data_IF_065506087764
#
_entry.id   IF_065506087764
#
_cell.length_a   1.000
_cell.length_b   1.000
_cell.length_c   1.000
_cell.angle_alpha   90.00
_cell.angle_beta   90.00
_cell.angle_gamma   90.00
#
_symmetry.space_group_name_H-M   'P 1'
#
loop_
_entity.id
_entity.type
_entity.pdbx_description
1 polymer ?
#
# COMPACT_ATOMS: atom_id res chain seq x y z
N UNK A 1 10.66 33.32 16.01
CA UNK A 1 11.10 34.29 17.07
C UNK A 1 10.40 34.01 18.02
N UNK A 2 9.77 34.03 18.96
CA UNK A 2 9.11 34.56 20.14
C UNK A 2 9.14 33.23 21.31
N UNK A 3 10.15 33.06 22.27
CA UNK A 3 10.76 32.41 22.86
C UNK A 3 10.02 33.24 24.53
N UNK A 4 9.10 32.66 24.94
CA UNK A 4 8.43 32.89 26.30
C UNK A 4 9.57 32.04 27.34
N UNK A 5 9.84 33.06 28.16
CA UNK A 5 11.65 32.61 28.96
C UNK A 5 11.10 31.61 29.76
N UNK A 6 10.04 31.23 30.15
CA UNK A 6 9.16 30.53 31.90
C UNK A 6 8.49 29.52 30.96
N UNK A 7 7.87 29.06 30.36
CA UNK A 7 7.51 28.16 30.10
C UNK A 7 7.47 26.83 30.09
N UNK A 8 7.86 26.04 31.21
CA UNK A 8 8.38 24.45 31.01
C UNK A 8 7.27 24.02 29.87
N UNK A 9 8.27 23.08 28.95
CA UNK A 9 7.44 22.86 27.68
C UNK A 9 8.09 21.21 27.79
N UNK A 10 7.24 20.45 27.48
CA UNK A 10 7.42 18.89 27.27
C UNK A 10 7.81 18.75 25.60
N UNK A 11 7.90 17.48 25.45
CA UNK A 11 8.14 17.27 24.12
C UNK A 11 7.60 15.77 23.96
N UNK A 12 6.93 15.60 23.03
CA UNK A 12 6.46 13.86 22.70
C UNK A 12 6.71 14.08 21.48
N UNK A 13 7.13 12.60 21.35
CA UNK A 13 7.56 12.05 20.11
C UNK A 13 6.66 10.95 19.62
N UNK A 14 5.73 10.82 18.50
CA UNK A 14 5.27 9.82 18.06
C UNK A 14 6.00 9.17 16.71
N UNK A 15 5.80 7.98 17.17
CA UNK A 15 6.48 7.10 15.61
C UNK A 15 5.89 5.68 15.39
N UNK A 16 5.31 5.19 14.25
CA UNK A 16 4.42 4.30 13.77
C UNK A 16 5.05 3.53 12.95
N UNK A 17 5.10 2.01 13.14
CA UNK A 17 6.12 1.24 12.34
C UNK A 17 5.20 -0.07 11.86
N UNK A 18 5.19 -0.33 10.71
CA UNK A 18 4.42 -1.73 10.29
C UNK A 18 5.33 -2.87 9.84
N UNK A 19 5.79 -3.69 10.25
CA UNK A 19 6.90 -5.31 10.09
C UNK A 19 5.72 -6.58 9.97
N UNK A 20 6.42 -6.69 8.90
CA UNK A 20 5.46 -8.36 8.43
C UNK A 20 4.56 -8.07 9.28
N UNK A 21 3.45 -7.10 8.50
CA UNK A 21 1.97 -7.16 8.49
C UNK A 21 1.32 -6.80 10.09
N UNK A 22 2.21 -6.59 11.25
CA UNK A 22 2.22 -6.27 12.47
C UNK A 22 2.59 -4.58 12.44
N UNK A 23 1.60 -4.51 13.11
CA UNK A 23 1.44 -3.19 13.43
C UNK A 23 1.60 -2.58 14.96
N UNK A 24 2.31 -1.28 15.29
CA UNK A 24 2.68 -0.84 16.53
C UNK A 24 3.05 0.79 16.78
N UNK A 25 3.12 1.60 17.61
CA UNK A 25 3.26 2.67 17.94
C UNK A 25 4.03 2.36 19.24
N UNK A 26 5.03 3.62 19.16
CA UNK A 26 5.65 4.28 20.01
C UNK A 26 5.36 5.58 20.31
N UNK A 27 5.61 5.84 21.80
CA UNK A 27 5.08 7.31 22.42
C UNK A 27 6.52 7.59 23.41
N UNK A 28 7.12 8.81 23.33
CA UNK A 28 8.09 8.99 24.39
C UNK A 28 8.04 10.61 24.26
N UNK A 29 7.83 10.91 25.63
CA UNK A 29 8.19 12.01 26.59
C UNK A 29 8.83 12.03 26.84
N UNK A 30 9.45 13.37 26.58
CA UNK A 30 10.79 13.69 27.19
C UNK A 30 10.81 15.16 27.69
N UNK A 31 11.26 15.62 28.66
CA UNK A 31 11.77 16.93 29.15
C UNK A 31 12.41 18.15 28.93
N UNK A 32 13.05 19.02 29.10
CA UNK A 32 13.98 20.36 28.45
C UNK A 32 15.10 19.54 28.49
N UNK A 33 15.55 18.87 29.38
CA UNK A 33 17.02 18.24 29.44
C UNK A 33 17.16 17.18 28.42
N UNK A 34 15.56 16.46 27.88
CA UNK A 34 16.18 15.71 27.16
C UNK A 34 16.07 13.92 28.13
N UNK A 35 15.60 14.24 28.71
CA UNK A 35 15.47 12.43 29.89
C UNK A 35 13.85 12.58 29.94
N UNK A 36 14.02 10.88 29.51
CA UNK A 36 12.54 10.47 29.40
C UNK A 36 11.61 10.35 30.76
N UNK A 37 10.78 11.09 30.55
CA UNK A 37 9.81 11.30 31.74
C UNK A 37 9.03 10.02 31.52
N UNK A 38 8.65 9.64 30.25
CA UNK A 38 8.10 8.58 30.42
C UNK A 38 7.95 7.61 28.68
N UNK A 39 7.48 6.51 28.33
CA UNK A 39 7.73 5.97 27.09
C UNK A 39 6.72 5.10 26.88
N UNK A 40 5.72 5.19 26.10
CA UNK A 40 5.03 3.84 25.93
C UNK A 40 4.94 3.08 24.61
N UNK A 41 4.90 2.02 24.58
CA UNK A 41 5.16 1.17 23.58
C UNK A 41 3.77 0.43 23.08
N UNK A 42 2.83 0.39 21.74
CA UNK A 42 1.37 0.06 21.92
C UNK A 42 1.46 -1.02 20.50
N UNK A 43 1.17 -1.76 20.81
CA UNK A 43 0.69 -3.01 19.76
C UNK A 43 -0.60 -2.84 18.87
N UNK A 44 -1.39 -2.88 18.06
CA UNK A 44 -2.62 -2.12 17.47
C UNK A 44 -2.62 -3.93 16.79
N UNK A 45 -3.91 -4.40 16.42
CA UNK A 45 -4.42 -5.23 15.50
C UNK A 45 -3.45 -5.28 14.03
N UNK A 46 -3.62 -6.14 13.29
CA UNK A 46 -2.59 -6.19 11.99
C UNK A 46 -3.55 -5.63 11.08
N UNK A 47 -4.78 -6.04 11.10
CA UNK A 47 -5.31 -5.37 9.70
C UNK A 47 -5.79 -3.65 10.07
N UNK A 48 -5.07 -2.94 10.93
CA UNK A 48 -5.36 -1.43 11.66
C UNK A 48 -4.00 -1.02 10.00
N UNK A 49 -4.68 0.39 9.69
CA UNK A 49 -3.89 1.29 9.20
C UNK A 49 -2.29 2.16 9.65
N UNK A 50 -1.70 2.72 9.03
CA UNK A 50 -0.91 3.60 9.92
C UNK A 50 -1.32 4.60 10.39
N UNK A 51 -1.99 5.27 9.34
CA UNK A 51 -3.19 6.02 9.72
C UNK A 51 -3.95 6.41 11.14
N UNK A 52 -4.40 5.04 11.41
CA UNK A 52 -5.00 4.70 12.05
C UNK A 52 -4.20 4.74 13.78
N UNK A 53 -3.13 3.68 13.45
CA UNK A 53 -2.24 3.42 14.61
C UNK A 53 -1.71 5.13 15.32
N UNK A 54 -1.35 6.04 14.34
CA UNK A 54 -0.93 7.49 14.51
C UNK A 54 -2.21 8.17 15.04
N UNK A 55 -3.28 8.25 14.45
CA UNK A 55 -4.56 9.10 15.28
C UNK A 55 -4.52 8.09 16.55
N UNK A 56 -4.37 6.95 16.99
CA UNK A 56 -4.45 6.72 18.52
C UNK A 56 -3.48 6.81 19.15
N UNK A 57 -2.37 6.52 18.49
CA UNK A 57 -1.31 7.36 19.56
C UNK A 57 -1.30 8.63 20.25
N UNK A 58 -1.52 9.65 19.11
CA UNK A 58 -1.95 11.19 19.19
C UNK A 58 -3.20 11.13 20.53
N UNK A 59 -4.02 10.29 20.29
CA UNK A 59 -5.13 10.22 21.63
C UNK A 59 -5.02 9.94 23.00
N UNK A 60 -3.84 8.68 22.80
CA UNK A 60 -3.51 7.91 24.18
C UNK A 60 -2.20 9.45 24.66
N UNK A 61 -1.78 9.70 23.55
CA UNK A 61 -1.21 11.02 24.10
C UNK A 61 -1.49 11.90 25.03
N UNK A 62 -3.05 12.63 23.91
CA UNK A 62 -3.66 13.57 25.12
C UNK A 62 -4.38 12.69 26.18
N UNK A 63 -4.80 12.09 26.47
CA UNK A 63 -5.56 11.25 27.41
C UNK A 63 -4.22 11.03 28.97
N UNK A 64 -2.88 11.00 28.36
CA UNK A 64 -2.02 10.69 29.40
C UNK A 64 -1.23 11.68 29.52
N UNK A 65 -1.35 12.87 29.42
CA UNK A 65 -1.05 14.05 29.38
C UNK A 65 -1.65 14.87 30.44
N UNK A 66 -3.51 14.66 30.35
CA UNK A 66 -4.43 14.85 31.21
C UNK A 66 -4.75 16.44 31.30
N UNK A 67 -5.58 17.49 31.90
CA UNK A 67 -5.28 18.55 32.29
C UNK A 67 -4.22 18.61 32.84
N UNK A 68 -3.55 19.79 32.31
CA UNK A 68 -1.86 20.43 32.00
C UNK A 68 -1.93 21.94 32.23
N UNK A 69 -1.05 23.01 32.66
CA UNK A 69 -1.15 24.23 32.43
C UNK A 69 0.77 24.32 31.60
N UNK A 70 1.09 23.22 31.48
CA UNK A 70 2.49 22.90 30.68
C UNK A 70 2.16 22.89 29.46
N UNK A 71 3.14 24.26 28.76
CA UNK A 71 3.09 23.63 26.78
C UNK A 71 3.52 22.17 26.61
N UNK A 72 2.57 21.59 25.70
CA UNK A 72 3.15 20.20 25.25
C UNK A 72 3.35 20.43 23.74
N UNK A 73 3.78 19.97 23.04
CA UNK A 73 4.60 19.69 21.78
C UNK A 73 4.87 18.25 21.10
N UNK A 74 4.04 17.86 20.50
CA UNK A 74 3.76 16.66 19.88
C UNK A 74 3.85 16.25 18.75
N UNK A 75 5.36 15.62 18.18
CA UNK A 75 5.73 15.66 17.30
C UNK A 75 4.81 14.27 16.39
N UNK A 76 4.98 14.49 15.33
CA UNK A 76 4.51 13.50 14.47
C UNK A 76 4.75 13.34 13.00
N UNK A 77 5.14 11.88 12.29
CA UNK A 77 5.34 11.94 10.60
C UNK A 77 4.46 11.82 10.22
N UNK A 78 3.18 11.64 10.43
CA UNK A 78 2.00 11.33 9.64
C UNK A 78 1.49 12.52 8.65
N UNK A 79 2.06 13.16 7.93
CA UNK A 79 1.36 14.25 7.25
C UNK A 79 -0.90 13.99 6.92
N UNK A 80 -0.94 13.17 6.97
CA UNK A 80 -1.81 12.49 6.77
C UNK A 80 -2.97 13.07 7.84
N UNK A 81 -2.67 12.43 9.12
CA UNK A 81 -3.28 12.51 10.43
C UNK A 81 -2.91 14.63 10.73
N UNK A 82 -2.10 14.87 10.56
CA UNK A 82 -2.34 16.15 10.70
C UNK A 82 -3.38 16.95 9.45
N UNK A 83 -3.27 16.73 8.08
CA UNK A 83 -3.83 17.20 7.73
C UNK A 83 -5.26 16.54 7.92
N UNK A 84 -5.78 15.58 8.14
CA UNK A 84 -6.85 14.98 8.26
C UNK A 84 -7.29 16.38 9.53
N UNK A 85 -6.59 16.17 10.49
CA UNK A 85 -7.20 17.40 11.71
C UNK A 85 -7.34 18.78 11.26
N UNK A 86 -6.80 18.87 10.50
CA UNK A 86 -7.15 20.38 9.92
C UNK A 86 -8.29 20.88 8.94
N UNK A 87 -8.98 19.47 8.13
CA UNK A 87 -9.66 19.68 7.33
C UNK A 87 -10.84 20.02 8.36
N UNK A 88 -11.90 20.19 7.60
CA UNK A 88 -13.42 20.86 7.68
C UNK A 88 -14.20 19.22 7.31
N UNK A 89 -13.89 18.11 6.65
CA UNK A 89 -14.24 17.58 6.62
C UNK A 89 -14.15 16.39 7.65
N UNK A 90 -15.65 15.70 7.90
CA UNK A 90 -16.23 14.60 8.68
C UNK A 90 -15.21 13.33 8.14
N UNK A 91 -14.18 13.52 9.02
CA UNK A 91 -13.55 12.03 8.20
C UNK A 91 -13.49 10.55 9.33
N UNK A 92 -12.83 9.87 9.68
CA UNK A 92 -13.05 8.51 10.10
C UNK A 92 -13.64 8.91 11.69
N UNK A 93 -14.89 8.08 12.42
CA UNK A 93 -14.54 8.85 13.80
C UNK A 93 -13.65 8.79 14.77
N UNK A 94 -12.22 8.03 14.38
CA UNK A 94 -10.77 8.43 15.20
C UNK A 94 -10.68 10.01 15.02
N UNK A 95 -10.94 9.98 13.95
CA UNK A 95 -10.35 11.75 13.71
C UNK A 95 -11.28 12.32 14.36
N UNK A 96 -12.96 12.48 14.08
CA UNK A 96 -13.41 13.38 14.62
C UNK A 96 -13.58 13.38 16.56
N UNK A 97 -13.15 12.12 17.04
CA UNK A 97 -12.43 12.38 18.48
C UNK A 97 -11.40 12.84 19.10
N UNK A 98 -10.36 12.15 18.00
CA UNK A 98 -9.52 12.97 18.08
C UNK A 98 -9.49 14.75 17.93
N UNK A 99 -10.19 15.18 17.09
CA UNK A 99 -10.44 16.60 17.18
C UNK A 99 -10.86 17.30 18.25
N UNK A 100 -12.15 16.36 18.70
CA UNK A 100 -13.12 16.83 20.09
C UNK A 100 -12.08 17.04 21.41
N UNK A 101 -10.84 15.79 21.43
CA UNK A 101 -9.98 15.91 22.50
C UNK A 101 -8.65 16.75 22.32
N UNK A 102 -8.51 17.34 21.44
CA UNK A 102 -7.68 18.37 21.07
C UNK A 102 -8.56 19.90 21.42
N UNK A 103 -9.36 20.13 20.74
CA UNK A 103 -10.13 21.43 21.61
C UNK A 103 -10.32 21.40 22.69
N UNK A 104 -10.42 20.05 23.82
CA UNK A 104 -10.32 20.41 24.82
C UNK A 104 -8.96 20.61 25.80
N UNK A 105 -8.23 20.29 24.81
CA UNK A 105 -6.63 20.22 25.15
C UNK A 105 -5.85 21.17 24.65
N UNK A 106 -5.82 22.79 24.46
CA UNK A 106 -5.22 23.95 23.87
C UNK A 106 -3.97 23.78 24.28
N UNK A 107 -3.27 23.63 25.43
CA UNK A 107 -1.86 23.26 25.77
C UNK A 107 -1.05 22.26 24.20
N UNK A 108 -1.56 21.11 24.04
CA UNK A 108 -1.09 20.55 23.01
C UNK A 108 -1.16 20.74 21.66
N UNK A 109 0.23 21.24 21.55
CA UNK A 109 0.26 21.25 19.96
C UNK A 109 1.29 20.40 18.93
N UNK A 110 0.58 20.48 17.73
CA UNK A 110 0.86 19.01 17.05
C UNK A 110 1.63 19.48 16.06
N UNK A 111 3.25 19.31 15.93
CA UNK A 111 3.99 19.19 14.46
C UNK A 111 4.47 18.37 14.02
N UNK A 112 4.55 18.63 12.54
CA UNK A 112 4.75 17.89 11.52
C UNK A 112 6.23 17.49 11.70
N UNK A 113 6.89 16.33 11.73
CA UNK A 113 8.46 16.67 11.01
C UNK A 113 8.61 15.17 10.52
N UNK A 114 9.79 15.45 9.07
CA UNK A 114 9.88 14.36 8.74
C UNK A 114 10.63 13.09 9.38
N UNK A 115 10.01 12.22 8.56
CA UNK A 115 10.53 11.05 9.17
C UNK A 115 11.98 10.32 8.71
N UNK A 116 12.78 9.24 9.48
CA UNK A 116 14.20 9.29 9.15
C UNK A 116 14.97 10.25 9.20
N UNK A 117 14.93 11.70 10.24
CA UNK A 117 15.78 12.88 10.38
C UNK A 117 16.41 12.26 11.80
N UNK A 118 17.81 12.21 11.91
CA UNK A 118 18.20 11.77 13.33
C UNK A 118 17.78 13.21 14.43
N UNK A 119 16.59 12.50 14.71
CA UNK A 119 15.42 13.56 15.60
C UNK A 119 16.05 12.36 16.92
N UNK A 120 16.25 12.87 17.52
CA UNK A 120 16.68 12.00 18.76
C UNK A 120 15.36 11.52 19.78
N UNK A 121 14.66 12.12 19.54
CA UNK A 121 12.82 11.50 20.40
C UNK A 121 12.48 10.68 19.61
N UNK A 122 12.68 10.64 17.88
CA UNK A 122 12.29 9.85 16.84
C UNK A 122 12.92 8.22 17.25
N UNK A 123 13.86 7.96 17.43
CA UNK A 123 15.22 7.07 17.62
C UNK A 123 14.27 6.23 18.76
N UNK A 124 14.07 6.83 20.20
CA UNK A 124 13.66 6.55 21.08
C UNK A 124 12.14 5.72 20.96
N UNK A 125 11.08 6.23 20.11
CA UNK A 125 9.76 5.95 19.95
C UNK A 125 9.49 4.80 19.03
N UNK A 126 10.91 4.11 18.52
CA UNK A 126 10.63 3.41 17.09
C UNK A 126 10.89 1.58 17.58
N UNK A 127 11.23 0.97 18.75
CA UNK A 127 12.16 -0.43 18.72
C UNK A 127 11.19 -1.31 18.66
N UNK A 128 10.40 -1.32 19.60
CA UNK A 128 9.34 -2.95 19.98
C UNK A 128 8.34 -3.06 19.77
N UNK A 129 6.92 -1.58 19.66
CA UNK A 129 5.74 -2.10 19.56
C UNK A 129 5.63 -3.16 18.47
N UNK A 130 5.98 -3.17 17.38
CA UNK A 130 5.70 -4.61 16.53
C UNK A 130 6.15 -6.25 16.78
N UNK A 131 7.06 -5.88 17.86
CA UNK A 131 7.55 -7.56 18.24
C UNK A 131 6.63 -8.16 19.23
N UNK A 132 6.08 -7.21 19.75
CA UNK A 132 4.97 -7.41 20.98
C UNK A 132 3.74 -8.66 20.83
N UNK A 133 4.03 -9.65 21.12
CA UNK A 133 2.61 -10.78 20.83
C UNK A 133 1.36 -10.28 21.18
N UNK A 134 0.90 -9.67 21.89
CA UNK A 134 -0.04 -9.14 22.63
C UNK A 134 -0.27 -8.41 21.81
N UNK A 135 -1.61 -7.92 21.27
CA UNK A 135 -2.36 -6.86 21.18
C UNK A 135 -3.17 -5.80 22.13
N UNK A 136 -2.07 -4.90 22.70
CA UNK A 136 -2.47 -3.70 22.88
C UNK A 136 -4.26 -2.69 22.99
N UNK A 137 -4.36 -3.23 21.35
CA UNK A 137 -5.40 -1.47 20.99
C UNK A 137 -5.77 -2.41 19.72
N UNK A 138 -7.20 -2.99 19.91
CA UNK A 138 -7.95 -3.20 19.03
C UNK A 138 -9.00 -2.49 18.31
N UNK A 139 -8.76 -2.10 17.20
CA UNK A 139 -9.25 -1.21 16.71
C UNK A 139 -10.30 -1.85 15.23
N UNK A 140 -11.51 -0.87 14.57
CA UNK A 140 -12.20 -1.05 14.14
C UNK A 140 -11.22 -1.56 12.41
N UNK A 141 -11.18 -2.89 12.08
CA UNK A 141 -11.03 -3.20 10.56
C UNK A 141 -11.35 -1.99 9.59
N UNK A 142 -10.54 -2.07 8.85
CA UNK A 142 -11.09 -0.83 7.78
C UNK A 142 -11.44 -1.22 6.26
N UNK A 143 -12.82 -1.00 5.83
CA UNK A 143 -12.83 -1.25 4.97
C UNK A 143 -12.14 -1.58 3.69
N UNK A 144 -10.75 -0.83 3.55
CA UNK A 144 -10.19 -0.68 2.74
C UNK A 144 -9.10 -2.27 2.66
N UNK A 145 -8.89 -2.42 3.96
CA UNK A 145 -8.39 -3.95 4.61
C UNK A 145 -9.37 -4.84 3.60
N UNK A 146 -10.40 -4.98 3.93
CA UNK A 146 -11.52 -6.03 2.96
C UNK A 146 -11.06 -6.28 1.80
N UNK A 147 -11.27 -4.64 1.10
CA UNK A 147 -11.15 -4.66 -0.12
C UNK A 147 -9.29 -5.39 -0.53
N UNK A 148 -8.84 -4.96 0.04
CA UNK A 148 -7.53 -5.42 -0.57
C UNK A 148 -7.57 -7.23 -0.43
N UNK A 149 -8.09 -7.43 0.72
CA UNK A 149 -7.79 -8.99 1.26
C UNK A 149 -8.48 -10.04 -0.38
N UNK A 150 -9.95 -9.43 -0.46
CA UNK A 150 -10.68 -9.50 -1.30
C UNK A 150 -10.28 -9.57 -2.58
N UNK A 151 -9.15 -8.51 -3.05
CA UNK A 151 -8.41 -7.81 -4.74
C UNK A 151 -7.48 -9.30 -4.58
N UNK A 152 -6.46 -9.43 -3.26
CA UNK A 152 -5.69 -10.47 -3.25
C UNK A 152 -6.36 -12.04 -3.52
N UNK A 153 -7.33 -12.35 -2.85
CA UNK A 153 -7.79 -13.83 -3.19
C UNK A 153 -8.50 -13.79 -4.31
N UNK A 154 -9.30 -12.66 -5.40
CA UNK A 154 -9.82 -12.77 -6.20
C UNK A 154 -8.26 -13.20 -7.59
N UNK A 155 -7.13 -12.33 -7.48
CA UNK A 155 -6.05 -12.42 -8.10
C UNK A 155 -5.50 -13.90 -7.89
N UNK A 156 -5.21 -14.66 -6.63
CA UNK A 156 -4.53 -15.61 -6.65
C UNK A 156 -5.89 -16.77 -7.14
N UNK A 157 -6.78 -16.83 -7.35
CA UNK A 157 -8.26 -17.60 -7.73
C UNK A 157 -7.86 -17.40 -9.25
N UNK A 158 -7.80 -16.07 -9.94
CA UNK A 158 -7.56 -15.97 -11.12
C UNK A 158 -6.59 -16.48 -11.91
N UNK A 159 -5.04 -16.39 -11.29
CA UNK A 159 -3.66 -16.96 -11.29
C UNK A 159 -3.98 -18.62 -11.73
N UNK A 160 -4.71 -19.59 -10.86
CA UNK A 160 -4.76 -20.54 -10.49
C UNK A 160 -5.89 -21.13 -12.05
N UNK A 161 -6.92 -20.76 -11.74
CA UNK A 161 -7.75 -20.02 -13.78
C UNK A 161 -6.76 -20.56 -14.90
N UNK A 162 -6.12 -19.06 -14.92
CA UNK A 162 -4.91 -18.48 -16.26
C UNK A 162 -3.86 -19.65 -16.04
N UNK A 163 -3.23 -20.53 -14.72
CA UNK A 163 -2.27 -21.45 -14.90
C UNK A 163 -2.98 -22.91 -15.30
N UNK A 164 -4.42 -23.04 -15.24
CA UNK A 164 -5.06 -24.16 -15.39
C UNK A 164 -5.50 -24.91 -16.45
N UNK A 165 -6.12 -22.93 -16.93
CA UNK A 165 -6.45 -23.22 -18.38
C UNK A 165 -6.12 -23.76 -19.49
N UNK A 166 -6.84 -24.95 -20.27
CA UNK A 166 -6.87 -25.40 -21.70
C UNK A 166 -6.29 -24.48 -22.96
N UNK A 167 -7.63 -23.07 -22.55
CA UNK A 167 -7.10 -22.51 -23.07
C UNK A 167 -6.24 -21.10 -23.28
N UNK A 168 -6.32 -19.98 -24.47
CA UNK A 168 -5.44 -19.07 -24.74
C UNK A 168 -3.90 -19.41 -24.50
N UNK A 169 -3.36 -20.73 -24.42
CA UNK A 169 -2.15 -20.90 -24.11
C UNK A 169 -0.84 -20.17 -24.89
N UNK A 170 -1.15 -19.71 -26.28
CA UNK A 170 -0.05 -18.48 -26.85
C UNK A 170 -0.41 -17.27 -25.47
N UNK A 171 -1.06 -16.58 -25.58
CA UNK A 171 -1.63 -15.66 -24.34
C UNK A 171 -0.85 -15.70 -23.69
N UNK A 172 -1.00 -17.36 -22.43
CA UNK A 172 -0.28 -17.55 -21.13
C UNK A 172 1.35 -17.51 -21.33
N UNK A 173 1.46 -17.62 -22.80
CA UNK A 173 3.04 -17.85 -22.67
C UNK A 173 4.21 -16.50 -22.92
N UNK A 174 3.21 -15.45 -23.29
CA UNK A 174 3.11 -14.21 -23.06
C UNK A 174 2.98 -13.35 -22.02
N UNK A 175 1.88 -13.27 -21.17
CA UNK A 175 1.67 -12.98 -19.96
C UNK A 175 1.24 -14.26 -19.10
N UNK A 176 2.14 -14.65 -18.39
CA UNK A 176 2.07 -16.36 -17.14
C UNK A 176 1.58 -15.26 -16.06
N UNK A 177 1.81 -14.39 -15.84
CA UNK A 177 1.17 -13.43 -14.20
C UNK A 177 -0.16 -12.77 -14.86
N UNK A 178 -1.39 -12.91 -14.19
CA UNK A 178 -2.33 -12.16 -13.91
C UNK A 178 -1.95 -10.84 -13.03
N UNK A 179 -2.67 -9.73 -13.59
CA UNK A 179 -2.34 -8.60 -12.86
C UNK A 179 -3.09 -7.51 -13.05
N UNK A 180 -3.78 -6.52 -12.33
CA UNK A 180 -4.53 -5.54 -12.76
C UNK A 180 -3.87 -4.39 -13.97
N UNK A 181 -2.99 -4.71 -13.88
CA UNK A 181 -2.15 -3.36 -15.00
C UNK A 181 -3.47 -3.03 -16.32
N UNK A 182 -3.14 -2.16 -16.76
CA UNK A 182 -3.82 -1.82 -18.11
C UNK A 182 -2.68 -2.28 -18.95
N UNK A 183 -3.20 -3.42 -20.04
CA UNK A 183 -2.57 -3.46 -21.05
C UNK A 183 -3.33 -2.37 -22.35
N UNK A 184 -2.22 -1.95 -23.33
CA UNK A 184 -2.79 -1.11 -24.51
C UNK A 184 -2.05 -2.08 -25.49
N UNK A 185 -3.88 -2.21 -26.32
CA UNK A 185 -3.71 -3.34 -27.40
C UNK A 185 -4.23 -2.24 -28.49
N UNK A 186 -4.03 -2.14 -29.58
CA UNK A 186 -4.54 -1.94 -31.04
C UNK A 186 -5.28 -3.25 -31.38
N UNK A 187 -6.09 -3.01 -32.73
CA UNK A 187 -6.96 -3.95 -33.40
C UNK A 187 -5.78 -5.45 -33.63
N UNK A 188 -4.78 -4.84 -34.19
CA UNK A 188 -3.54 -5.90 -34.90
C UNK A 188 -2.85 -6.65 -33.53
N UNK A 189 -1.98 -6.06 -32.35
CA UNK A 189 -1.94 -6.48 -31.45
C UNK A 189 -2.99 -7.86 -30.43
N UNK A 190 -4.14 -6.95 -30.58
CA UNK A 190 -5.10 -7.79 -30.02
C UNK A 190 -5.21 -9.18 -31.14
N UNK A 191 -5.72 -8.84 -32.14
CA UNK A 191 -5.59 -10.50 -33.17
C UNK A 191 -4.73 -11.50 -32.80
N UNK A 192 -3.37 -10.84 -32.47
CA UNK A 192 -1.84 -11.96 -32.34
C UNK A 192 -2.28 -12.52 -30.94
N UNK A 193 -2.39 -11.61 -30.14
CA UNK A 193 -2.62 -11.91 -28.74
C UNK A 193 -3.61 -12.89 -28.46
N UNK A 194 -4.65 -12.43 -28.79
CA UNK A 194 -5.66 -13.79 -28.77
C UNK A 194 -5.84 -14.91 -29.89
N UNK A 195 -4.65 -14.72 -30.48
CA UNK A 195 -4.52 -15.56 -31.78
C UNK A 195 -6.19 -15.67 -33.05
N UNK A 196 -6.93 -14.53 -32.71
CA UNK A 196 -8.06 -14.58 -33.43
C UNK A 196 -8.11 -13.66 -34.35
N UNK A 197 -6.62 -13.36 -35.24
CA UNK A 197 -6.64 -13.22 -36.53
C UNK A 197 -6.61 -14.21 -37.65
N UNK A 198 -6.73 -13.68 -39.04
CA UNK A 198 -6.85 -14.08 -40.14
C UNK A 198 -5.09 -15.53 -40.34
N UNK A 199 -5.53 -16.60 -39.14
CA UNK A 199 -4.43 -17.42 -38.48
C UNK A 199 -5.10 -18.63 -39.68
N UNK A 200 -4.08 -19.10 -40.36
CA UNK A 200 -5.62 -20.21 -40.58
C UNK A 200 -5.78 -21.56 -39.87
N UNK A 201 -4.89 -21.87 -38.76
CA UNK A 201 -5.61 -22.17 -37.31
C UNK A 201 -6.89 -22.24 -36.38
N UNK A 202 -6.97 -20.66 -36.73
CA UNK A 202 -8.20 -20.20 -36.06
C UNK A 202 -10.11 -20.05 -36.78
N UNK A 203 -9.01 -19.87 -38.57
CA UNK A 203 -10.06 -20.02 -40.25
C UNK A 203 -10.59 -21.46 -39.92
N UNK A 204 -9.96 -22.57 -39.24
CA UNK A 204 -10.42 -23.62 -39.59
C UNK A 204 -11.39 -23.47 -38.57
N UNK A 205 -11.31 -23.49 -37.51
CA UNK A 205 -12.25 -23.11 -36.08
C UNK A 205 -13.78 -22.73 -36.95
N UNK A 206 -13.56 -21.67 -37.65
CA UNK A 206 -14.81 -20.55 -37.67
C UNK A 206 -15.19 -21.24 -39.16
N UNK A 207 -14.50 -21.33 -39.86
CA UNK A 207 -14.70 -21.08 -41.32
C UNK A 207 -14.45 -22.71 -42.34
N UNK A 208 -14.06 -23.61 -41.38
CA UNK A 208 -13.35 -25.11 -41.64
C UNK A 208 -12.58 -25.07 -43.02
N UNK A 209 -11.27 -23.89 -43.25
CA UNK A 209 -10.16 -24.18 -44.12
C UNK A 209 -9.62 -24.67 -43.28
N UNK A 210 -8.46 -24.97 -44.28
CA UNK A 210 -7.10 -25.93 -44.00
C UNK A 210 -6.32 -25.21 -42.81
N UNK A 211 -5.82 -25.84 -41.96
CA UNK A 211 -5.03 -25.19 -40.76
C UNK A 211 -3.74 -24.97 -41.48
N UNK A 212 -3.09 -25.19 -42.36
CA UNK A 212 -1.79 -25.71 -42.92
C UNK A 212 -1.40 -24.25 -43.27
N UNK A 213 -0.06 -23.57 -43.00
CA UNK A 213 0.22 -22.64 -43.24
C UNK A 213 1.22 -22.89 -45.06
N UNK A 214 0.74 -22.14 -45.63
CA UNK A 214 1.22 -21.81 -47.27
C UNK A 214 2.37 -22.46 -47.22
N UNK A 215 3.46 -22.33 -46.45
CA UNK A 215 4.77 -22.64 -46.26
C UNK A 215 5.06 -24.33 -46.28
N UNK A 216 3.69 -24.68 -46.35
CA UNK A 216 3.85 -26.57 -45.87
C UNK A 216 5.11 -27.23 -45.26
N UNK A 217 5.09 -26.35 -43.95
CA UNK A 217 5.92 -27.03 -43.19
C UNK A 217 5.62 -27.64 -41.66
N UNK A 218 4.16 -26.33 -41.63
CA UNK A 218 3.74 -25.96 -40.21
C UNK A 218 2.06 -25.77 -39.96
N UNK A 219 1.32 -25.54 -38.98
CA UNK A 219 -0.09 -24.94 -39.07
C UNK A 219 0.68 -23.70 -38.81
N UNK A 220 -0.60 -22.97 -39.34
CA UNK A 220 -0.52 -21.46 -39.66
C UNK A 220 -1.24 -20.84 -37.70
N UNK A 221 0.29 -20.72 -37.37
CA UNK A 221 -0.03 -20.72 -35.91
C UNK A 221 0.53 -18.75 -35.37
N UNK A 222 0.00 -18.14 -34.64
CA UNK A 222 1.14 -17.12 -34.59
C UNK A 222 2.47 -17.12 -33.96
N UNK A 223 2.71 -18.39 -33.20
CA UNK A 223 4.13 -18.89 -33.37
C UNK A 223 4.75 -18.75 -34.52
N UNK A 224 4.32 -19.84 -35.25
CA UNK A 224 4.53 -20.36 -36.82
C UNK A 224 5.21 -19.18 -37.23
N UNK A 225 4.15 -18.15 -37.49
CA UNK A 225 4.80 -16.79 -38.28
C UNK A 225 5.96 -15.92 -37.62
N UNK A 226 5.66 -16.11 -36.60
CA UNK A 226 6.00 -15.16 -35.43
C UNK A 226 7.72 -15.55 -35.23
N UNK A 227 8.12 -16.80 -35.16
CA UNK A 227 9.25 -17.67 -34.99
C UNK A 227 9.99 -18.60 -36.21
N UNK A 228 9.23 -19.30 -37.00
CA UNK A 228 9.50 -20.42 -38.07
C UNK A 228 9.18 -20.08 -39.16
N UNK A 229 8.13 -19.25 -39.49
CA UNK A 229 7.68 -19.19 -40.97
C UNK A 229 8.67 -19.30 -42.00
N UNK A 230 9.12 -19.86 -42.97
CA UNK A 230 9.86 -19.54 -44.24
C UNK A 230 9.72 -18.14 -44.99
N UNK A 231 8.47 -18.09 -45.04
CA UNK A 231 7.81 -16.89 -46.46
C UNK A 231 8.10 -15.19 -45.20
N UNK A 232 8.10 -15.42 -43.50
CA UNK A 232 8.37 -14.49 -43.09
C UNK A 232 9.46 -14.39 -42.60
N UNK A 233 10.63 -15.07 -42.87
CA UNK A 233 12.05 -15.00 -42.56
C UNK A 233 12.56 -13.87 -42.50
N UNK A 234 12.52 -13.01 -44.05
CA UNK A 234 13.40 -11.59 -44.18
C UNK A 234 12.77 -10.49 -43.16
N UNK A 235 11.10 -10.19 -42.87
CA UNK A 235 10.44 -9.71 -42.09
C UNK A 235 11.14 -10.03 -40.95
N UNK A 236 10.81 -11.07 -40.09
CA UNK A 236 11.44 -11.40 -38.85
C UNK A 236 13.40 -11.05 -38.40
N UNK A 237 13.92 -11.17 -39.62
CA UNK A 237 15.04 -10.87 -39.68
C UNK A 237 15.61 -8.96 -39.71
N UNK A 238 14.47 -8.11 -40.13
CA UNK A 238 14.70 -6.92 -39.79
C UNK A 238 14.46 -6.42 -38.68
N UNK A 239 13.42 -7.19 -38.07
CA UNK A 239 13.03 -6.52 -36.35
C UNK A 239 13.24 -7.36 -35.95
N UNK A 240 14.45 -8.46 -35.55
CA UNK A 240 15.28 -9.07 -34.35
C UNK A 240 16.70 -8.33 -34.32
#
# INVERSE_FOLDING_TARGET
>A
MDSDPKGRFKKIFIDVSKLNGRLGSGIVCLDEGRDIIWKEEIRLNDEASVFVAEAVAIQMTVEKVGSTKEKIVTFSDSRSVLMALESNIDHSEVIMNLRKTLLVNPQIKLNWVRAHVDIYGNELSAKNATTKEEVDIKVKIPKSWIKNQLKVTMLQEWQVGWGSSPNSRFLYGVFSEVNTKRCHGDFLINQILTTYGCFPVHQRRIFGKSPDCECGRDQGTVSHYAYGCQIYREVRQKYS
#
